data_IF_708790180619
#
_entry.id   IF_708790180619
#
_cell.length_a   1.000
_cell.length_b   1.000
_cell.length_c   1.000
_cell.angle_alpha   90.00
_cell.angle_beta   90.00
_cell.angle_gamma   90.00
#
_symmetry.space_group_name_H-M   'P 1'
#
loop_
_entity.id
_entity.type
_entity.pdbx_description
1 polymer ?
#
# COMPACT_ATOMS: atom_id res chain seq x y z
N UNK A 1 17.82 -3.47 -4.68
CA UNK A 1 16.94 -4.36 -3.61
C UNK A 1 17.67 -4.51 -2.00
N UNK A 2 16.98 -4.95 -0.63
CA UNK A 2 17.72 -5.38 0.35
C UNK A 2 17.11 -6.65 0.77
N UNK A 3 15.48 -6.56 1.20
CA UNK A 3 14.99 -7.35 1.11
C UNK A 3 13.63 -7.60 0.52
N UNK A 4 12.73 -8.66 0.61
CA UNK A 4 11.19 -8.24 0.17
C UNK A 4 10.53 -7.19 0.62
N UNK A 5 10.88 -6.81 2.01
CA UNK A 5 9.97 -5.84 2.61
C UNK A 5 10.85 -4.09 2.86
N UNK A 6 12.02 -4.20 1.94
CA UNK A 6 13.01 -3.55 2.31
C UNK A 6 14.01 -3.07 1.23
N UNK A 7 13.67 -1.32 0.46
CA UNK A 7 13.87 -1.07 -0.54
C UNK A 7 14.95 -0.02 -0.44
N UNK A 8 15.73 0.01 -1.41
CA UNK A 8 16.90 0.70 -1.78
C UNK A 8 16.25 1.74 -2.92
N UNK A 9 16.04 2.87 -2.73
CA UNK A 9 15.84 3.89 -3.62
C UNK A 9 16.86 5.31 -3.30
N UNK A 10 16.92 6.00 -5.01
CA UNK A 10 17.83 6.32 -5.41
C UNK A 10 17.44 8.24 -4.96
N UNK A 11 16.91 8.75 -3.79
CA UNK A 11 16.57 9.56 -3.13
C UNK A 11 17.60 10.39 -2.39
N UNK A 12 17.87 11.41 -2.85
CA UNK A 12 19.03 12.66 -2.16
C UNK A 12 20.32 11.97 -1.42
N UNK A 13 20.89 11.10 -2.64
CA UNK A 13 22.19 10.41 -2.32
C UNK A 13 21.78 8.72 -2.09
N UNK A 14 20.70 8.22 -1.68
CA UNK A 14 20.36 6.71 -1.55
C UNK A 14 19.82 6.65 -0.38
N UNK A 15 18.41 6.46 -0.43
CA UNK A 15 17.80 5.90 0.80
C UNK A 15 17.21 4.96 1.00
N UNK A 16 16.95 4.09 2.90
CA UNK A 16 16.40 2.33 3.07
C UNK A 16 14.93 2.88 3.57
N UNK A 17 13.97 2.14 2.55
CA UNK A 17 12.42 2.20 2.92
C UNK A 17 12.25 1.00 3.28
N UNK A 18 11.46 1.41 4.42
CA UNK A 18 10.82 0.15 4.50
C UNK A 18 9.41 -0.02 4.43
N UNK A 19 8.64 -1.04 3.87
CA UNK A 19 7.37 -0.92 3.07
C UNK A 19 6.63 -1.02 4.24
N UNK A 20 5.37 0.13 4.30
CA UNK A 20 4.38 -0.07 5.47
C UNK A 20 3.47 -1.52 5.00
N UNK A 21 3.25 -2.02 6.12
CA UNK A 21 1.75 -3.07 6.43
C UNK A 21 2.50 -4.23 5.31
N UNK A 22 3.31 -4.58 5.05
CA UNK A 22 3.82 -5.59 4.84
C UNK A 22 5.47 -6.39 5.47
N UNK A 23 5.65 -7.62 5.93
CA UNK A 23 6.68 -7.96 6.23
C UNK A 23 6.83 -9.66 5.26
N UNK A 24 8.00 -9.76 4.60
CA UNK A 24 8.70 -10.70 3.37
C UNK A 24 9.41 -11.77 4.09
N UNK A 25 9.44 -12.66 3.64
CA UNK A 25 10.79 -13.84 4.31
C UNK A 25 11.87 -13.23 4.23
N UNK A 26 12.69 -13.14 5.43
CA UNK A 26 13.95 -13.16 5.49
C UNK A 26 15.00 -13.66 4.16
N UNK A 27 15.91 -13.13 3.39
CA UNK A 27 16.31 -13.92 2.61
C UNK A 27 18.46 -13.75 2.95
N UNK A 28 18.49 -12.35 3.24
CA UNK A 28 20.28 -12.19 2.96
C UNK A 28 20.40 -11.63 4.30
N UNK A 29 20.08 -12.19 5.58
CA UNK A 29 20.58 -12.16 7.18
C UNK A 29 21.40 -12.79 7.16
N UNK A 30 23.07 -12.43 7.34
CA UNK A 30 24.11 -13.56 6.95
C UNK A 30 23.94 -14.57 7.78
N UNK A 31 23.77 -14.14 9.28
CA UNK A 31 23.39 -14.83 10.33
C UNK A 31 22.28 -16.08 10.36
N UNK A 32 21.38 -15.70 9.84
CA UNK A 32 20.16 -16.27 9.69
C UNK A 32 19.64 -17.62 8.49
N UNK A 33 19.22 -18.20 8.39
CA UNK A 33 18.91 -19.31 7.35
C UNK A 33 17.94 -18.56 6.56
N UNK A 34 18.01 -18.66 5.11
CA UNK A 34 17.27 -17.98 4.27
C UNK A 34 16.02 -18.60 5.03
N UNK A 35 14.68 -17.79 4.97
CA UNK A 35 13.30 -18.34 5.48
C UNK A 35 12.67 -18.81 4.67
N UNK A 36 11.78 -19.69 4.17
CA UNK A 36 11.12 -20.28 3.03
C UNK A 36 10.30 -19.67 2.47
N UNK A 37 10.49 -19.16 0.96
CA UNK A 37 9.81 -18.46 -0.01
C UNK A 37 10.25 -16.78 -0.15
N UNK A 38 11.45 -16.99 0.97
CA UNK A 38 12.24 -15.87 1.07
C UNK A 38 13.54 -15.42 -0.25
N UNK A 39 13.37 -16.29 -1.02
CA UNK A 39 14.31 -15.99 -2.67
C UNK A 39 13.41 -15.85 -3.53
N UNK A 40 12.19 -16.59 -3.57
CA UNK A 40 11.26 -16.40 -4.42
C UNK A 40 10.49 -14.68 -4.17
N UNK A 41 10.38 -14.46 -2.94
CA UNK A 41 9.61 -12.87 -2.68
C UNK A 41 10.77 -11.99 -2.98
N UNK A 42 12.08 -12.32 -2.70
CA UNK A 42 12.99 -11.35 -3.05
C UNK A 42 13.06 -11.06 -4.93
N UNK A 43 12.95 -12.47 -5.33
CA UNK A 43 13.11 -12.33 -6.92
C UNK A 43 11.87 -11.55 -7.07
N UNK A 44 10.25 -11.96 -6.90
CA UNK A 44 9.49 -10.96 -7.04
C UNK A 44 9.83 -9.47 -6.56
N UNK A 45 10.04 -9.28 -5.89
CA UNK A 45 10.02 -8.12 -5.42
C UNK A 45 10.89 -7.39 -6.56
N UNK A 46 12.31 -7.70 -6.42
CA UNK A 46 13.25 -7.35 -7.26
C UNK A 46 12.63 -7.15 -9.12
N UNK A 47 11.66 -8.01 -9.82
CA UNK A 47 11.07 -8.29 -10.57
C UNK A 47 10.55 -6.71 -11.15
N UNK A 48 9.45 -6.49 -9.85
CA UNK A 48 8.63 -5.18 -9.84
C UNK A 48 9.41 -3.50 -9.68
N UNK A 49 10.91 -3.95 -9.11
CA UNK A 49 11.14 -2.93 -8.43
C UNK A 49 12.45 -2.20 -9.08
N UNK A 50 13.28 -3.08 -9.39
CA UNK A 50 14.31 -2.96 -9.67
C UNK A 50 14.85 -2.40 -11.09
N UNK A 51 15.61 -1.05 -11.16
CA UNK A 51 15.32 -0.22 -12.18
C UNK A 51 13.96 0.65 -12.56
N UNK A 52 13.38 0.58 -11.36
CA UNK A 52 12.12 1.65 -11.99
C UNK A 52 11.41 2.82 -11.22
N UNK A 53 10.94 3.57 -11.88
CA UNK A 53 10.42 5.11 -10.68
C UNK A 53 9.62 4.17 -9.92
N UNK A 54 9.51 4.88 -8.54
CA UNK A 54 8.43 4.30 -8.05
C UNK A 54 8.19 5.95 -7.37
N UNK A 55 6.60 6.15 -6.35
CA UNK A 55 6.48 7.19 -5.83
C UNK A 55 6.47 6.34 -4.37
N UNK A 56 7.04 7.08 -3.47
CA UNK A 56 6.77 6.84 -1.85
C UNK A 56 5.36 7.51 -1.55
N UNK A 57 4.78 6.81 -1.01
CA UNK A 57 3.36 7.57 -0.80
C UNK A 57 3.40 7.65 1.13
N UNK A 58 3.59 8.17 1.86
CA UNK A 58 3.82 8.30 3.47
C UNK A 58 2.62 7.99 3.78
N UNK A 59 2.51 7.88 5.25
CA UNK A 59 1.16 7.58 5.99
C UNK A 59 1.19 8.84 7.13
N UNK A 60 0.24 9.18 7.03
CA UNK A 60 0.58 10.44 8.55
C UNK A 60 -0.07 9.86 9.81
N UNK A 61 -0.62 8.49 9.41
CA UNK A 61 -0.66 7.68 11.03
C UNK A 61 0.22 7.06 11.28
N UNK A 62 1.71 7.06 10.65
CA UNK A 62 2.86 6.34 10.88
C UNK A 62 3.83 7.42 11.08
N UNK A 63 4.90 7.33 11.90
CA UNK A 63 6.22 7.97 11.95
C UNK A 63 6.63 7.89 10.69
N UNK A 64 7.79 8.98 10.52
CA UNK A 64 8.10 9.26 8.84
C UNK A 64 9.15 8.01 9.04
N UNK A 65 10.08 7.43 10.08
CA UNK A 65 10.92 6.90 10.17
C UNK A 65 10.75 5.98 11.07
N UNK A 66 11.49 4.38 11.16
CA UNK A 66 11.21 3.57 12.28
C UNK A 66 12.61 3.95 12.83
N UNK A 67 12.99 2.91 13.86
CA UNK A 67 13.93 2.79 15.37
C UNK A 67 15.39 2.93 14.16
N UNK A 68 15.72 2.44 13.35
CA UNK A 68 16.54 1.69 12.45
C UNK A 68 17.06 3.33 11.13
N UNK A 69 16.13 4.01 11.07
CA UNK A 69 16.37 5.52 10.51
C UNK A 69 15.84 5.24 9.03
N UNK A 70 15.45 3.83 8.53
CA UNK A 70 14.42 3.90 7.46
C UNK A 70 13.41 4.82 7.37
N UNK A 71 12.95 5.22 6.05
CA UNK A 71 11.69 5.65 5.83
C UNK A 71 10.61 4.76 5.61
N UNK A 72 9.26 5.25 6.22
CA UNK A 72 8.47 4.12 5.95
C UNK A 72 7.35 5.12 4.94
N UNK A 73 6.98 3.83 4.34
CA UNK A 73 6.17 4.91 2.76
C UNK A 73 5.36 3.20 2.60
N UNK A 74 4.32 3.44 1.70
CA UNK A 74 3.49 2.90 0.73
C UNK A 74 4.44 2.96 -0.20
N UNK A 75 5.07 1.98 -1.45
CA UNK A 75 5.64 1.91 -2.86
C UNK A 75 4.59 2.27 -3.61
N UNK A 76 4.55 3.00 -4.76
CA UNK A 76 3.29 2.46 -5.77
C UNK A 76 4.37 2.86 -7.27
N UNK A 77 4.00 2.15 -7.90
CA UNK A 77 4.53 1.55 -9.61
C UNK A 77 3.57 2.33 -10.39
N UNK A 78 4.00 3.51 -11.34
CA UNK A 78 3.36 3.59 -12.84
C UNK A 78 2.54 2.55 -13.31
N UNK A 79 1.33 2.47 -13.49
CA UNK A 79 0.74 1.12 -14.20
C UNK A 79 0.74 0.12 -13.86
N UNK A 80 1.18 -0.53 -12.64
CA UNK A 80 0.97 -1.59 -11.46
C UNK A 80 -0.10 -1.06 -10.68
N UNK A 81 0.59 -0.33 -9.50
CA UNK A 81 -0.57 0.03 -8.41
C UNK A 81 0.68 0.00 -6.96
N UNK A 82 0.03 -0.51 -6.31
CA UNK A 82 0.73 -0.66 -4.83
C UNK A 82 1.66 -1.90 -4.72
N UNK A 83 2.74 -1.94 -4.11
CA UNK A 83 3.66 -2.73 -4.94
C UNK A 83 3.41 -3.96 -3.57
N UNK A 84 2.84 -3.29 -1.93
CA UNK A 84 2.54 -3.95 -1.04
C UNK A 84 1.60 -5.00 -1.20
N UNK A 85 0.09 -4.03 -1.74
CA UNK A 85 -0.50 -5.21 -2.23
C UNK A 85 -0.24 -6.74 -3.56
N UNK A 86 0.69 -6.50 -3.96
CA UNK A 86 0.87 -7.25 -4.98
C UNK A 86 1.90 -8.30 -4.53
N UNK A 87 3.12 -8.14 -3.34
CA UNK A 87 2.94 -8.96 -2.79
C UNK A 87 2.42 -9.72 -1.92
N UNK A 88 1.64 -9.01 -1.30
CA UNK A 88 0.31 -10.11 -0.27
C UNK A 88 -0.18 -10.85 -1.28
N UNK A 89 -0.62 -10.45 -2.48
CA UNK A 89 -2.21 -11.22 -3.39
C UNK A 89 -1.09 -12.55 -3.75
N UNK A 90 0.17 -11.99 -4.24
CA UNK A 90 1.13 -12.87 -4.68
C UNK A 90 1.55 -14.01 -3.53
N UNK A 91 1.05 -13.82 -2.50
CA UNK A 91 1.88 -15.28 -1.50
C UNK A 91 3.03 -14.73 -1.07
N UNK A 92 3.88 -13.38 -1.32
CA UNK A 92 5.05 -13.32 -0.90
C UNK A 92 5.43 -12.61 -0.05
N UNK A 93 4.68 -12.28 0.55
CA UNK A 93 4.58 -11.31 1.92
C UNK A 93 3.34 -11.30 3.21
N UNK A 94 3.51 -11.58 4.13
CA UNK A 94 2.37 -11.35 4.94
C UNK A 94 1.91 -9.81 5.61
N UNK A 95 0.71 -9.72 5.62
CA UNK A 95 -0.18 -8.05 6.65
C UNK A 95 0.62 -7.77 7.87
N UNK A 96 1.38 -7.16 8.05
CA UNK A 96 2.29 -6.87 9.37
C UNK A 96 1.70 -5.51 9.65
N UNK A 97 0.95 -5.47 10.99
CA UNK A 97 0.67 -4.07 11.72
C UNK A 97 1.67 -3.59 12.90
N UNK A 98 2.37 -3.13 12.54
CA UNK A 98 3.46 -2.92 14.06
C UNK A 98 2.94 -2.00 15.27
N UNK A 99 1.91 -1.34 15.13
CA UNK A 99 1.36 -0.55 16.55
C UNK A 99 0.51 0.05 16.27
N UNK A 100 0.05 0.67 15.69
CA UNK A 100 -0.98 1.38 15.36
C UNK A 100 -1.64 1.16 13.96
N UNK A 101 -2.84 1.09 13.07
CA UNK A 101 -3.35 0.69 12.37
C UNK A 101 -3.10 2.06 11.62
N UNK A 102 -2.11 1.64 10.18
CA UNK A 102 -1.86 2.25 8.73
C UNK A 102 -3.29 2.05 8.13
N UNK A 103 -3.25 3.50 7.33
CA UNK A 103 -4.37 3.89 6.77
C UNK A 103 -4.71 2.78 5.50
N UNK A 104 -3.93 1.85 4.89
CA UNK A 104 -4.36 1.01 3.98
C UNK A 104 -4.30 -0.51 4.54
N UNK A 105 -4.69 -0.63 5.72
CA UNK A 105 -4.50 -2.23 6.72
C UNK A 105 -6.08 -2.87 6.26
N UNK A 106 -6.95 -2.31 5.64
CA UNK A 106 -8.24 -3.59 5.77
C UNK A 106 -8.02 -3.66 4.18
N UNK A 107 -7.18 -2.88 3.18
CA UNK A 107 -7.12 -3.37 2.17
C UNK A 107 -6.16 -4.29 1.56
N UNK A 108 -4.85 -4.54 2.83
CA UNK A 108 -3.70 -5.39 2.73
C UNK A 108 -4.32 -6.44 3.31
N UNK A 109 -4.89 -6.46 4.17
CA UNK A 109 -5.80 -7.86 5.14
C UNK A 109 -6.40 -8.52 3.79
N UNK A 110 -7.04 -7.70 3.38
CA UNK A 110 -7.97 -8.05 1.67
C UNK A 110 -6.88 -8.71 1.11
N UNK A 111 -6.00 -7.96 0.29
CA UNK A 111 -5.45 -8.84 -0.47
C UNK A 111 -3.99 -9.94 0.28
N UNK A 112 -4.06 -10.42 1.37
CA UNK A 112 -3.53 -11.47 1.78
C UNK A 112 -4.38 -12.82 2.05
N UNK A 113 -5.57 -12.74 2.30
CA UNK A 113 -6.93 -13.03 2.40
C UNK A 113 -6.97 -13.75 0.99
N UNK A 114 -7.07 -13.00 -0.31
CA UNK A 114 -6.98 -13.18 -1.15
C UNK A 114 -6.15 -14.21 -2.11
N UNK A 115 -4.89 -14.17 -1.43
CA UNK A 115 -3.85 -14.82 -1.83
C UNK A 115 -4.01 -16.41 -1.78
N UNK A 116 -3.86 -16.95 -3.09
CA UNK A 116 -4.64 -18.10 -3.40
C UNK A 116 -3.78 -19.24 -2.96
N UNK A 117 -4.36 -20.09 -2.12
CA UNK A 117 -3.93 -21.46 -1.59
C UNK A 117 -2.78 -21.76 -2.57
N UNK A 118 -2.62 -21.98 -3.29
CA UNK A 118 -1.40 -22.85 -4.52
C UNK A 118 -0.51 -21.82 -4.44
N UNK A 119 -0.72 -20.55 -4.64
CA UNK A 119 0.28 -19.59 -4.77
C UNK A 119 0.96 -18.60 -3.88
N UNK A 120 0.91 -19.31 -2.10
CA UNK A 120 0.99 -19.36 -1.19
C UNK A 120 2.49 -18.95 -0.97
N UNK A 121 3.49 -19.53 -1.71
CA UNK A 121 4.90 -19.53 -1.84
C UNK A 121 5.34 -19.90 -0.21
N UNK A 122 5.32 -19.00 0.78
CA UNK A 122 5.73 -19.66 2.05
C UNK A 122 4.78 -20.74 2.39
N UNK A 123 3.36 -20.36 1.97
CA UNK A 123 2.57 -21.47 2.58
C UNK A 123 2.19 -22.67 2.02
N UNK A 124 2.77 -23.00 0.72
CA UNK A 124 2.80 -24.38 0.47
C UNK A 124 3.53 -25.29 0.55
N UNK A 125 4.85 -24.98 0.60
CA UNK A 125 6.35 -25.33 0.55
C UNK A 125 6.85 -25.41 1.93
N UNK A 126 6.67 -24.74 2.88
CA UNK A 126 7.03 -24.48 3.68
C UNK A 126 6.75 -25.39 5.26
N UNK A 127 5.30 -25.65 4.83
CA UNK A 127 5.06 -27.08 5.56
C UNK A 127 5.45 -28.32 5.97
N UNK A 128 6.63 -28.36 5.24
CA UNK A 128 7.83 -30.48 4.90
C UNK A 128 9.08 -29.26 4.92
N UNK A 129 9.72 -28.78 6.33
CA UNK A 129 10.83 -28.88 6.27
C UNK A 129 11.09 -29.26 8.05
N UNK A 130 11.05 -30.50 8.27
CA UNK A 130 12.30 -31.67 8.59
C UNK A 130 12.40 -32.35 8.33
N UNK A 131 14.11 -32.79 8.08
CA UNK A 131 14.49 -33.64 7.64
C UNK A 131 14.90 -34.98 8.87
N UNK A 132 13.57 -36.09 8.39
CA UNK A 132 14.07 -37.66 9.35
C UNK A 132 14.45 -38.03 8.06
N UNK A 133 15.38 -39.40 8.79
CA UNK A 133 16.18 -40.05 7.33
C UNK A 133 15.13 -40.97 6.99
N UNK A 134 15.54 -41.81 5.67
CA UNK A 134 15.10 -42.58 4.71
C UNK A 134 15.23 -43.92 5.93
N UNK A 135 13.99 -44.54 5.60
CA UNK A 135 14.02 -45.74 5.63
C UNK A 135 12.66 -46.19 5.51
N UNK A 136 12.73 -47.58 4.48
CA UNK A 136 11.53 -47.90 3.54
C UNK A 136 11.74 -49.26 3.53
N UNK A 137 10.69 -50.53 3.61
CA UNK A 137 9.10 -50.50 3.97
C UNK A 137 9.01 -51.68 4.76
N UNK A 138 7.80 -51.57 5.64
CA UNK A 138 6.05 -51.94 5.42
C UNK A 138 5.72 -52.75 6.81
N UNK A 139 4.27 -53.37 6.92
CA UNK A 139 3.36 -52.71 5.65
C UNK A 139 2.13 -52.17 6.56
N UNK A 140 1.23 -51.58 5.86
CA UNK A 140 -0.08 -51.07 6.27
C UNK A 140 -1.04 -52.31 7.16
N UNK A 141 -1.99 -51.39 8.35
CA UNK A 141 -3.12 -51.67 8.61
C UNK A 141 -3.98 -50.89 7.80
N UNK A 142 -5.25 -51.12 7.10
CA UNK A 142 -6.74 -50.50 7.20
C UNK A 142 -7.27 -50.42 7.96
N UNK A 143 -8.78 -49.81 8.12
CA UNK A 143 -9.03 -48.75 9.11
C UNK A 143 -10.14 -49.12 10.30
N UNK A 144 -10.50 -48.42 11.09
CA UNK A 144 -11.56 -47.46 11.65
C UNK A 144 -11.45 -46.65 12.86
N UNK A 145 -12.37 -45.50 12.52
CA UNK A 145 -13.24 -44.83 13.58
C UNK A 145 -12.50 -44.40 14.56
N UNK A 146 -13.04 -43.33 15.30
CA UNK A 146 -14.16 -42.32 14.52
C UNK A 146 -13.48 -40.71 14.54
N UNK A 147 -14.06 -40.09 14.09
CA UNK A 147 -13.87 -38.48 14.31
C UNK A 147 -15.40 -37.52 14.28
N UNK A 148 -15.84 -36.83 15.01
CA UNK A 148 -17.34 -36.58 14.85
C UNK A 148 -17.88 -36.04 13.46
N UNK A 149 -18.70 -35.75 13.14
CA UNK A 149 -19.28 -34.83 12.07
C UNK A 149 -18.77 -33.52 12.43
N UNK A 150 -18.53 -32.19 11.47
CA UNK A 150 -18.70 -30.80 11.66
C UNK A 150 -20.04 -30.27 11.52
N UNK A 151 -20.03 -29.16 12.72
CA UNK A 151 -21.52 -28.51 12.44
C UNK A 151 -21.53 -27.46 11.42
N UNK A 152 -22.76 -27.40 11.31
CA UNK A 152 -23.33 -27.16 9.69
C UNK A 152 -22.94 -25.40 10.02
N UNK A 153 -22.27 -24.78 8.74
CA UNK A 153 -21.44 -23.44 8.47
C UNK A 153 -22.88 -21.94 8.84
N UNK A 154 -22.54 -21.36 9.43
CA UNK A 154 -23.47 -20.40 9.56
C UNK A 154 -23.75 -19.57 8.40
N UNK A 155 -25.14 -19.12 7.94
CA UNK A 155 -25.24 -18.61 6.49
C UNK A 155 -24.58 -17.32 6.27
N UNK A 156 -24.23 -17.01 4.90
CA UNK A 156 -23.60 -15.87 4.69
C UNK A 156 -24.72 -14.72 5.11
N UNK A 157 -23.67 -13.61 6.03
CA UNK A 157 -24.27 -12.39 6.12
C UNK A 157 -25.10 -11.60 5.04
N UNK A 158 -25.78 -10.68 4.61
CA UNK A 158 -26.31 -10.00 3.40
C UNK A 158 -24.80 -8.82 3.50
N UNK A 159 -24.79 -8.98 1.69
CA UNK A 159 -23.48 -8.14 1.13
C UNK A 159 -24.00 -6.53 1.40
N UNK A 160 -22.68 -5.97 1.49
CA UNK A 160 -22.53 -4.69 2.14
C UNK A 160 -22.77 -3.75 0.98
N UNK A 161 -23.74 -2.52 0.97
CA UNK A 161 -24.44 -1.66 0.24
C UNK A 161 -23.22 -1.25 -0.97
N UNK A 162 -23.45 -1.08 -1.68
CA UNK A 162 -22.08 -0.70 -2.57
C UNK A 162 -21.79 1.19 -2.25
N UNK A 163 -20.66 1.24 -1.58
CA UNK A 163 -19.56 2.54 -1.12
C UNK A 163 -20.50 3.46 -1.85
N UNK A 164 -20.20 4.92 -1.45
CA UNK A 164 -20.82 6.07 -1.89
C UNK A 164 -19.54 6.05 -2.61
N UNK A 165 -20.01 6.83 -3.99
CA UNK A 165 -19.22 7.39 -5.59
C UNK A 165 -18.36 8.46 -4.26
N UNK A 166 -16.94 8.35 -5.19
CA UNK A 166 -15.85 9.11 -4.98
C UNK A 166 -16.33 10.96 -4.70
N UNK A 167 -16.40 12.14 -4.02
CA UNK A 167 -16.87 13.12 -4.25
C UNK A 167 -15.70 13.57 -4.93
N UNK A 168 -15.90 14.51 -5.99
CA UNK A 168 -15.21 14.88 -7.08
C UNK A 168 -14.14 16.01 -6.13
N UNK A 169 -13.03 15.79 -6.44
CA UNK A 169 -12.26 16.97 -5.89
C UNK A 169 -12.50 18.26 -6.24
N UNK A 170 -12.22 19.41 -5.43
CA UNK A 170 -12.66 20.83 -5.74
C UNK A 170 -11.78 20.93 -7.15
N UNK A 171 -12.08 22.00 -8.11
CA UNK A 171 -11.45 22.59 -8.92
C UNK A 171 -10.28 23.39 -8.31
N UNK A 172 -8.93 23.46 -8.97
CA UNK A 172 -8.14 24.46 -8.35
C UNK A 172 -8.42 25.66 -8.37
N UNK A 173 -8.02 26.59 -7.14
CA UNK A 173 -8.18 27.87 -6.83
C UNK A 173 -7.44 28.50 -8.29
N UNK A 174 -8.32 30.14 -9.16
CA UNK A 174 -8.01 30.49 -10.22
C UNK A 174 -6.53 31.69 -9.26
N UNK A 175 -5.90 31.31 -10.18
CA UNK A 175 -4.58 32.17 -10.16
C UNK A 175 -4.47 33.83 -10.17
N UNK A 176 -4.33 34.53 -9.57
CA UNK A 176 -4.53 36.12 -9.67
C UNK A 176 -3.93 37.07 -10.04
N UNK A 177 -4.20 37.56 -11.18
CA UNK A 177 -3.52 38.19 -12.27
C UNK A 177 -2.21 39.32 -11.74
N UNK A 178 -2.14 39.34 -10.42
CA UNK A 178 -1.02 39.95 -9.95
C UNK A 178 -1.33 40.66 -8.46
N UNK A 179 -0.48 41.36 -7.30
CA UNK A 179 -0.74 41.92 -6.25
C UNK A 179 -1.83 43.02 -6.44
N UNK A 180 -3.16 42.75 -5.28
CA UNK A 180 -4.10 43.36 -4.95
C UNK A 180 -5.33 42.87 -6.10
N UNK A 181 -5.15 41.76 -6.71
CA UNK A 181 -6.24 41.79 -7.63
C UNK A 181 -6.81 40.35 -6.91
N UNK A 182 -8.30 40.70 -6.45
CA UNK A 182 -8.95 39.98 -5.83
C UNK A 182 -10.10 39.41 -7.12
N UNK A 183 -11.53 38.42 -6.22
CA UNK A 183 -12.59 38.17 -6.76
C UNK A 183 -13.83 37.66 -6.28
N UNK A 184 -15.16 37.65 -6.17
CA UNK A 184 -16.38 37.38 -5.69
C UNK A 184 -15.83 36.19 -4.85
N UNK A 185 -15.45 35.24 -5.62
CA UNK A 185 -15.18 33.80 -4.38
C UNK A 185 -14.09 34.17 -3.13
N UNK A 186 -13.23 35.02 -3.49
CA UNK A 186 -11.75 35.32 -3.00
C UNK A 186 -12.13 36.58 -1.60
N UNK A 187 -13.30 37.20 -2.09
CA UNK A 187 -13.64 38.49 -1.33
C UNK A 187 -15.82 38.27 -1.47
N UNK A 188 -15.75 37.18 -0.81
CA UNK A 188 -17.73 37.28 -0.49
C UNK A 188 -18.51 38.62 0.17
N UNK A 189 -19.07 39.29 -0.91
CA UNK A 189 -20.00 40.31 0.39
C UNK A 189 -19.38 41.65 0.07
N UNK A 190 -18.15 41.44 -0.52
CA UNK A 190 -17.85 42.80 -0.87
C UNK A 190 -18.93 44.24 -1.26
N UNK A 191 -19.37 45.04 -0.62
CA UNK A 191 -20.18 45.94 -1.18
C UNK A 191 -19.42 47.78 -1.76
N UNK A 192 -18.58 47.55 -2.14
CA UNK A 192 -17.56 48.75 -2.01
C UNK A 192 -17.52 48.75 -3.54
N UNK A 193 -17.14 50.17 -4.11
CA UNK A 193 -15.95 50.46 -5.53
C UNK A 193 -15.73 49.46 -5.83
N UNK A 194 -15.39 49.34 -6.97
CA UNK A 194 -14.98 48.33 -7.77
C UNK A 194 -14.07 48.56 -8.95
N UNK A 195 -12.66 48.43 -9.56
CA UNK A 195 -12.07 48.56 -10.50
C UNK A 195 -12.46 46.78 -11.06
N UNK A 196 -12.94 46.81 -12.60
CA UNK A 196 -12.72 45.59 -13.54
C UNK A 196 -11.20 45.20 -13.78
N UNK A 197 -10.62 44.00 -14.11
CA UNK A 197 -9.97 43.74 -14.91
C UNK A 197 -9.84 43.89 -16.44
N UNK A 198 -8.91 44.95 -16.73
CA UNK A 198 -9.25 45.71 -18.01
C UNK A 198 -8.98 44.47 -19.23
N UNK A 199 -7.80 43.25 -18.92
CA UNK A 199 -8.49 42.14 -19.35
C UNK A 199 -9.55 41.21 -19.99
N UNK A 200 -10.24 41.76 -19.13
CA UNK A 200 -11.48 40.86 -18.81
C UNK A 200 -11.24 39.16 -18.21
N UNK A 201 -12.02 38.33 -18.73
CA UNK A 201 -11.65 37.07 -17.21
C UNK A 201 -9.97 36.26 -17.70
N UNK A 202 -9.74 35.63 -16.24
CA UNK A 202 -9.04 34.72 -16.64
C UNK A 202 -9.31 33.68 -16.01
N UNK A 203 -9.14 32.45 -16.59
CA UNK A 203 -9.75 30.79 -16.67
C UNK A 203 -11.63 31.17 -15.98
N UNK A 204 -11.97 31.76 -17.19
CA UNK A 204 -13.81 32.22 -17.07
C UNK A 204 -13.65 32.97 -15.38
N UNK A 205 -12.91 33.58 -14.70
CA UNK A 205 -13.45 34.45 -13.64
C UNK A 205 -12.97 35.64 -13.42
N UNK A 206 -13.96 36.64 -12.96
CA UNK A 206 -14.34 38.13 -13.31
C UNK A 206 -12.73 38.34 -11.69
N UNK A 207 -12.07 39.21 -12.31
CA UNK A 207 -11.08 39.95 -11.09
C UNK A 207 -11.21 41.46 -11.07
N UNK A 208 -11.08 42.24 -9.99
CA UNK A 208 -11.44 42.76 -9.34
C UNK A 208 -10.46 43.93 -8.31
N UNK A 209 -10.55 45.01 -8.25
CA UNK A 209 -10.00 45.79 -7.02
C UNK A 209 -10.59 46.75 -6.26
N UNK A 210 -10.64 46.36 -5.22
CA UNK A 210 -11.55 47.79 -4.30
C UNK A 210 -10.68 49.29 -4.75
N UNK A 211 -11.70 50.04 -4.79
CA UNK A 211 -11.67 51.29 -4.83
C UNK A 211 -12.20 52.09 -4.35
N UNK A 212 -11.82 53.72 -3.78
CA UNK A 212 -12.59 54.40 -3.03
C UNK A 212 -13.67 55.04 -4.36
N UNK A 213 -15.10 54.98 -3.56
CA UNK A 213 -16.05 56.13 -4.13
C UNK A 213 -15.89 57.08 -3.81
#
# INVERSE_FOLDING_TARGET
MVDGDTVKVDINGGESVRVIGIDAPESVHPDQPVECGGVEASTKAKALLEGKRVNLVYDSSQARRDRDGRLLAYVELPGVGDFGISMLRAGHAREYTYAAAYQRQAAYRSAERQAPAADRGIWGECSQAEPVPEETPAPAPSPSSSAPAPAPAPAPAPAPAPAPKPVPKPPAAPIAPGPGWTNDALTPGYTGCRQGYPGGKIDGVYWWKPIAC
#
